data_IF_050478591948
#
_entry.id   IF_050478591948
#
_cell.length_a   1.000
_cell.length_b   1.000
_cell.length_c   1.000
_cell.angle_alpha   90.00
_cell.angle_beta   90.00
_cell.angle_gamma   90.00
#
_symmetry.space_group_name_H-M   'P 1'
#
loop_
_entity.id
_entity.type
_entity.pdbx_description
1 polymer ?
#
# COMPACT_ATOMS: atom_id res chain seq x y z
N UNK A 1 0.19 1.66 13.93
CA UNK A 1 -0.32 0.29 14.07
C UNK A 1 0.82 -0.45 15.13
N UNK A 2 0.77 -1.33 15.43
CA UNK A 2 1.25 -1.96 16.32
C UNK A 2 1.46 -3.80 16.31
N UNK A 3 2.55 -4.48 16.42
CA UNK A 3 2.45 -5.74 16.99
C UNK A 3 2.29 -5.89 18.79
N UNK A 4 1.36 -6.72 18.64
CA UNK A 4 1.66 -6.82 20.37
C UNK A 4 1.41 -8.73 20.43
N UNK A 5 2.16 -9.11 21.56
CA UNK A 5 2.71 -10.26 22.21
C UNK A 5 1.30 -10.32 23.31
N UNK A 6 -0.37 -10.51 23.43
CA UNK A 6 -0.95 -11.15 23.97
C UNK A 6 -0.79 -11.88 24.79
N UNK A 7 -1.12 -11.64 26.22
CA UNK A 7 -1.27 -13.34 27.02
C UNK A 7 -2.50 -13.27 27.29
N UNK A 8 -3.15 -14.68 26.87
CA UNK A 8 -4.48 -14.87 26.40
C UNK A 8 -4.73 -15.33 27.97
N UNK A 9 -3.86 -15.49 29.41
CA UNK A 9 -4.56 -16.10 30.40
C UNK A 9 -4.73 -14.80 31.29
N UNK A 10 -3.51 -13.85 31.15
CA UNK A 10 -3.10 -12.97 31.88
C UNK A 10 -4.32 -11.48 31.72
N UNK A 11 -4.85 -11.81 30.20
CA UNK A 11 -5.83 -10.84 29.68
C UNK A 11 -4.93 -9.64 29.50
N UNK A 12 -3.42 -9.68 29.26
CA UNK A 12 -2.57 -7.95 29.08
C UNK A 12 -1.69 -8.38 28.26
N UNK A 13 -1.23 -7.31 27.23
CA UNK A 13 -0.10 -7.52 26.94
C UNK A 13 1.46 -7.49 27.30
N UNK A 14 2.02 -8.98 26.99
CA UNK A 14 3.45 -8.99 27.46
C UNK A 14 4.80 -7.86 27.33
N UNK A 15 4.07 -8.08 25.89
CA UNK A 15 4.60 -6.57 24.98
C UNK A 15 4.45 -5.89 23.55
N UNK A 16 4.53 -4.78 23.39
CA UNK A 16 4.22 -4.75 22.03
C UNK A 16 5.64 -3.70 21.08
N UNK A 17 5.01 -3.71 19.85
CA UNK A 17 6.22 -3.20 19.08
C UNK A 17 5.30 -2.17 17.92
N UNK A 18 5.67 -0.79 18.18
CA UNK A 18 5.10 0.08 17.34
C UNK A 18 5.44 0.21 15.76
N UNK A 19 4.60 -0.36 14.54
CA UNK A 19 4.89 -0.40 13.53
C UNK A 19 3.88 0.58 12.25
N UNK A 20 4.90 0.61 11.72
CA UNK A 20 4.67 2.13 10.36
C UNK A 20 3.25 1.51 9.84
N UNK A 21 2.48 2.64 9.78
CA UNK A 21 1.18 2.77 8.90
C UNK A 21 -0.01 2.07 9.41
N UNK A 22 -1.28 1.78 8.80
CA UNK A 22 -2.47 1.30 9.72
C UNK A 22 -2.43 -0.34 8.99
N UNK A 23 -1.63 -1.17 7.99
CA UNK A 23 -1.69 -2.02 7.67
C UNK A 23 -0.72 -3.44 8.06
N UNK A 24 -0.37 -3.62 8.94
CA UNK A 24 0.81 -4.57 9.48
C UNK A 24 0.76 -5.95 8.96
N UNK A 25 1.55 -6.47 8.46
CA UNK A 25 1.89 -7.80 7.83
C UNK A 25 1.50 -8.87 8.71
N UNK A 26 0.87 -10.25 8.39
CA UNK A 26 0.86 -11.52 9.71
C UNK A 26 1.85 -11.81 9.76
N UNK A 27 1.72 -12.95 10.76
CA UNK A 27 3.17 -12.96 11.71
C UNK A 27 3.08 -14.88 11.69
N UNK A 28 4.24 -14.67 11.85
CA UNK A 28 4.63 -16.37 12.03
C UNK A 28 5.23 -16.99 13.54
N UNK A 29 5.13 -17.27 14.18
CA UNK A 29 6.08 -17.77 15.48
C UNK A 29 6.33 -19.18 15.54
N UNK A 30 7.78 -19.61 16.06
CA UNK A 30 8.47 -20.44 15.54
C UNK A 30 9.02 -21.05 17.17
N UNK A 31 9.11 -22.25 17.26
CA UNK A 31 9.75 -23.19 18.59
C UNK A 31 11.44 -23.03 18.79
N UNK A 32 11.93 -21.59 17.84
CA UNK A 32 13.32 -21.22 18.67
C UNK A 32 13.35 -19.45 19.20
N UNK A 33 12.20 -19.34 19.74
CA UNK A 33 11.74 -18.16 20.11
C UNK A 33 11.51 -16.90 19.36
N UNK A 34 11.80 -17.37 18.04
CA UNK A 34 11.22 -16.13 17.26
C UNK A 34 10.07 -15.81 16.40
N UNK A 35 9.62 -14.66 16.54
CA UNK A 35 8.21 -14.44 15.47
C UNK A 35 8.67 -13.34 14.33
N UNK A 36 8.48 -13.59 13.33
CA UNK A 36 8.50 -13.11 12.04
C UNK A 36 6.94 -12.36 11.12
N UNK A 37 7.85 -11.14 11.03
CA UNK A 37 7.01 -10.58 10.33
C UNK A 37 6.92 -9.58 9.27
N UNK A 38 6.24 -8.54 8.16
CA UNK A 38 6.55 -8.31 7.33
C UNK A 38 5.85 -6.60 7.72
N UNK A 39 5.97 -5.76 7.13
CA UNK A 39 5.57 -4.32 7.06
C UNK A 39 5.40 -3.50 5.81
N UNK A 40 4.52 -2.85 6.48
CA UNK A 40 4.04 -2.09 4.98
C UNK A 40 5.27 -1.12 4.42
N UNK A 41 6.13 -0.78 5.00
CA UNK A 41 7.33 -0.09 4.57
C UNK A 41 8.45 -1.18 4.29
N UNK A 42 8.20 -2.07 3.90
CA UNK A 42 8.57 -3.21 2.78
C UNK A 42 10.21 -3.53 4.11
N UNK A 43 9.33 -3.82 5.11
CA UNK A 43 10.78 -4.45 5.91
C UNK A 43 10.38 -5.50 6.65
N UNK A 44 10.73 -7.39 6.43
CA UNK A 44 10.85 -8.48 6.89
C UNK A 44 11.53 -8.76 7.83
N UNK A 45 10.77 -8.54 9.04
CA UNK A 45 11.84 -8.69 10.27
C UNK A 45 11.42 -10.31 11.40
N UNK A 46 12.82 -10.08 12.18
CA UNK A 46 12.44 -11.62 13.15
C UNK A 46 12.63 -10.66 14.31
N UNK A 47 11.90 -10.96 14.98
CA UNK A 47 11.32 -10.39 16.31
C UNK A 47 11.99 -11.47 17.48
N UNK A 48 12.48 -11.03 18.82
CA UNK A 48 12.90 -12.27 19.92
C UNK A 48 11.41 -12.21 20.46
N UNK A 49 10.61 -13.92 20.43
CA UNK A 49 8.89 -13.84 21.21
C UNK A 49 9.07 -13.34 22.35
N UNK A 50 10.03 -13.14 23.28
CA UNK A 50 9.64 -13.45 24.87
C UNK A 50 10.09 -11.78 25.06
N UNK A 51 10.28 -10.79 24.34
CA UNK A 51 10.72 -9.08 24.46
C UNK A 51 9.75 -8.22 23.04
N UNK A 52 10.13 -8.94 22.38
CA UNK A 52 9.29 -7.87 20.89
C UNK A 52 10.66 -7.13 20.39
N UNK A 53 11.79 -7.66 21.22
CA UNK A 53 13.37 -7.13 19.91
C UNK A 53 13.43 -7.41 18.64
N UNK A 54 13.93 -6.70 17.90
CA UNK A 54 14.15 -7.27 16.77
C UNK A 54 15.58 -7.80 16.59
N UNK A 55 15.64 -8.75 16.01
CA UNK A 55 17.12 -9.68 16.18
C UNK A 55 17.61 -10.06 14.43
N UNK A 56 16.47 -9.51 13.37
CA UNK A 56 17.10 -9.48 12.44
C UNK A 56 16.17 -8.82 11.65
N UNK A 57 16.63 -7.94 10.50
CA UNK A 57 15.48 -7.48 9.72
C UNK A 57 15.93 -7.39 8.13
N UNK A 58 15.35 -7.50 7.19
CA UNK A 58 15.62 -7.39 5.66
C UNK A 58 14.91 -6.37 5.28
N UNK A 59 15.59 -5.70 3.96
CA UNK A 59 14.81 -4.74 2.86
C UNK A 59 14.35 -5.39 1.81
N UNK A 60 13.25 -5.86 1.96
CA UNK A 60 12.21 -6.47 0.90
C UNK A 60 11.96 -5.44 -0.35
N UNK A 61 11.99 -3.86 -0.61
CA UNK A 61 11.23 -3.20 -1.69
C UNK A 61 10.27 -3.00 -1.79
N UNK A 62 9.50 -4.08 -1.29
CA UNK A 62 7.86 -4.26 -1.64
C UNK A 62 7.30 -4.23 0.12
N UNK A 63 5.93 -4.04 0.22
CA UNK A 63 5.19 -3.92 1.39
C UNK A 63 4.89 -6.07 1.29
N UNK A 64 4.88 -5.91 2.38
CA UNK A 64 4.76 -7.34 3.04
C UNK A 64 3.84 -7.57 4.40
N UNK A 65 2.53 -8.24 3.48
CA UNK A 65 1.30 -8.14 4.32
C UNK A 65 1.13 -9.59 4.34
N UNK A 66 1.35 -10.08 3.56
CA UNK A 66 1.33 -12.06 4.21
C UNK A 66 1.87 -12.49 5.39
N UNK A 67 1.12 -13.31 5.87
CA UNK A 67 1.92 -13.99 6.48
C UNK A 67 3.18 -14.97 6.62
N UNK A 68 4.14 -14.79 7.15
CA UNK A 68 5.68 -15.65 6.50
C UNK A 68 4.74 -17.31 6.89
N UNK A 69 5.83 -18.43 6.05
CA UNK A 69 5.69 -20.02 6.30
C UNK A 69 6.38 -20.15 6.82
N UNK A 70 6.96 -21.29 7.34
CA UNK A 70 8.42 -21.91 7.74
C UNK A 70 8.21 -23.55 7.02
N UNK A 71 9.29 -24.42 7.00
CA UNK A 71 9.47 -25.76 6.39
C UNK A 71 10.46 -25.79 6.26
N UNK A 72 10.75 -27.17 6.17
CA UNK A 72 12.32 -27.86 6.13
C UNK A 72 12.54 -28.45 4.74
N UNK A 73 13.58 -28.93 4.18
CA UNK A 73 14.12 -29.09 2.89
C UNK A 73 15.31 -29.92 2.75
N UNK A 74 15.41 -31.44 3.07
CA UNK A 74 16.94 -32.10 3.05
C UNK A 74 17.72 -31.62 4.43
N UNK A 75 16.79 -31.84 5.51
CA UNK A 75 17.38 -31.40 6.83
C UNK A 75 17.16 -29.60 6.89
N UNK A 76 17.34 -28.91 5.91
CA UNK A 76 17.55 -27.43 6.39
C UNK A 76 16.54 -26.59 6.41
N UNK A 77 16.07 -25.58 7.82
CA UNK A 77 14.66 -25.32 7.33
C UNK A 77 14.60 -23.69 6.37
N UNK A 78 13.55 -23.18 6.28
CA UNK A 78 13.38 -22.29 5.48
C UNK A 78 12.35 -21.74 6.02
N UNK A 79 12.30 -20.34 5.51
CA UNK A 79 11.42 -19.32 5.96
C UNK A 79 11.11 -18.38 5.04
N UNK A 80 9.84 -18.50 4.17
CA UNK A 80 9.36 -18.07 3.31
C UNK A 80 7.65 -16.83 3.57
N UNK A 81 8.05 -16.00 2.55
CA UNK A 81 7.19 -14.92 2.82
C UNK A 81 6.56 -14.30 1.71
N UNK A 82 5.68 -13.60 1.20
CA UNK A 82 5.59 -13.06 -0.24
C UNK A 82 5.17 -11.57 0.09
N UNK A 83 5.96 -10.79 -1.01
CA UNK A 83 5.64 -9.19 -0.97
C UNK A 83 4.76 -8.99 -1.98
N UNK A 84 3.98 -7.92 -1.86
CA UNK A 84 2.79 -7.58 -2.43
C UNK A 84 1.85 -6.89 -1.36
N UNK A 85 1.31 -5.44 -1.73
CA UNK A 85 0.13 -4.49 -1.29
C UNK A 85 -0.66 -5.79 -1.93
N UNK A 86 -2.10 -5.79 -0.92
CA UNK A 86 -3.32 -6.10 -1.05
C UNK A 86 -3.73 -6.92 -0.49
N UNK A 87 -5.42 -6.63 -0.03
CA UNK A 87 -6.12 -7.05 0.63
C UNK A 87 -7.43 -6.45 -0.03
N UNK A 88 -8.80 -7.14 0.22
CA UNK A 88 -10.27 -6.07 -0.09
C UNK A 88 -10.16 -4.89 1.17
N UNK A 89 -10.49 -4.39 0.67
CA UNK A 89 -10.60 -2.77 1.15
C UNK A 89 -9.38 -2.42 1.27
N UNK A 90 -8.21 -2.06 0.50
CA UNK A 90 -6.75 -1.59 0.79
C UNK A 90 -7.07 -0.19 0.60
N UNK A 91 -7.57 0.32 -0.39
CA UNK A 91 -7.90 1.77 -0.69
C UNK A 91 -8.19 2.35 1.05
N UNK A 92 -9.43 2.00 1.63
CA UNK A 92 -9.85 2.75 2.99
C UNK A 92 -8.50 2.75 3.43
N UNK A 93 -7.46 1.99 3.88
CA UNK A 93 -6.40 2.15 4.93
C UNK A 93 -5.19 2.55 3.55
N UNK A 94 -5.39 3.47 2.72
CA UNK A 94 -4.45 4.18 2.02
C UNK A 94 -3.92 5.40 2.65
N UNK A 95 -4.74 6.60 3.14
CA UNK A 95 -4.44 7.15 4.04
C UNK A 95 -3.31 7.30 5.07
N UNK A 96 -3.49 6.31 6.10
CA UNK A 96 -2.35 5.91 6.36
C UNK A 96 -1.21 5.17 5.84
N UNK A 97 -1.06 4.88 4.99
CA UNK A 97 -0.15 4.18 4.24
C UNK A 97 0.57 5.20 3.08
N UNK A 98 0.07 5.74 2.90
CA UNK A 98 0.28 7.21 1.58
C UNK A 98 1.65 7.26 1.58
N UNK A 99 2.32 7.73 2.50
CA UNK A 99 3.60 8.05 3.04
C UNK A 99 4.92 6.86 2.45
N UNK A 100 4.59 5.56 2.74
CA UNK A 100 5.11 4.67 2.19
C UNK A 100 5.35 4.70 0.78
N UNK A 101 4.06 5.46 -0.21
CA UNK A 101 4.13 5.59 -1.53
C UNK A 101 4.13 3.83 -2.30
N UNK A 102 3.01 2.78 -1.22
CA UNK A 102 2.70 1.41 -2.13
C UNK A 102 2.11 1.98 -3.37
N UNK A 103 2.66 1.10 -4.13
CA UNK A 103 2.38 0.83 -5.84
C UNK A 103 1.52 -0.05 -5.93
N UNK A 104 0.47 -0.15 -6.94
CA UNK A 104 -0.21 -1.68 -7.16
C UNK A 104 1.32 -2.22 -8.21
N UNK A 105 1.77 -1.48 -8.92
CA UNK A 105 3.14 -2.27 -10.02
C UNK A 105 4.01 -2.72 -8.92
N UNK A 106 4.50 -2.27 -7.27
CA UNK A 106 5.67 -3.03 -7.11
C UNK A 106 6.12 -4.16 -7.09
N UNK A 107 7.53 -4.54 -7.08
CA UNK A 107 7.87 -5.95 -7.23
C UNK A 107 6.82 -6.91 -6.37
N UNK A 108 6.56 -8.04 -6.83
CA UNK A 108 5.44 -9.09 -6.46
C UNK A 108 6.65 -10.13 -6.19
N UNK A 109 7.01 -10.66 -5.18
CA UNK A 109 8.11 -11.78 -4.87
C UNK A 109 7.48 -12.36 -3.80
N UNK A 110 8.18 -14.00 -4.13
CA UNK A 110 8.54 -15.19 -3.09
C UNK A 110 9.84 -14.54 -2.47
N UNK A 111 10.08 -14.39 -1.16
CA UNK A 111 11.27 -14.15 -0.68
C UNK A 111 11.48 -15.45 0.06
N UNK A 112 12.40 -16.28 0.01
CA UNK A 112 12.81 -17.32 1.15
C UNK A 112 14.13 -17.24 1.28
N UNK A 113 14.11 -17.45 2.52
CA UNK A 113 15.21 -17.08 3.49
C UNK A 113 15.78 -18.62 4.32
N UNK A 114 17.02 -18.55 4.52
CA UNK A 114 17.88 -19.83 5.35
C UNK A 114 19.08 -19.18 5.83
N UNK A 115 20.14 -19.95 6.87
CA UNK A 115 20.66 -19.51 7.34
C UNK A 115 21.61 -19.47 6.39
N UNK A 116 22.88 -18.54 6.61
CA UNK A 116 23.93 -18.77 5.50
C UNK A 116 23.60 -18.44 4.16
N UNK A 117 22.30 -17.77 4.04
CA UNK A 117 21.71 -17.31 2.39
C UNK A 117 22.46 -16.17 1.75
N UNK A 118 23.06 -16.79 0.62
CA UNK A 118 24.00 -15.38 -0.25
C UNK A 118 22.54 -15.22 -1.60
N UNK A 119 21.58 -15.35 -1.69
CA UNK A 119 20.41 -14.78 -2.49
C UNK A 119 21.03 -12.78 -2.06
N UNK A 120 20.38 -12.02 -3.47
CA UNK A 120 19.97 -11.04 -3.78
C UNK A 120 19.01 -10.49 -4.52
N UNK A 121 18.50 -9.82 -3.60
CA UNK A 121 17.06 -9.23 -4.03
C UNK A 121 17.45 -8.08 -5.53
N UNK A 122 16.90 -8.45 -6.10
CA UNK A 122 17.26 -7.33 -7.91
C UNK A 122 16.20 -6.30 -7.81
N UNK A 123 16.88 -5.68 -7.87
CA UNK A 123 16.96 -3.80 -7.82
C UNK A 123 15.43 -3.37 -8.28
N UNK A 124 14.55 -3.00 -7.36
CA UNK A 124 13.21 -2.36 -7.71
C UNK A 124 13.68 -0.62 -8.16
N UNK A 125 12.78 -0.65 -9.25
CA UNK A 125 12.65 1.05 -9.21
C UNK A 125 11.83 1.87 -8.47
N UNK A 126 12.46 2.91 -8.55
CA UNK A 126 11.28 3.89 -7.13
C UNK A 126 9.99 4.16 -7.66
N UNK A 127 9.05 4.35 -6.94
CA UNK A 127 7.67 4.41 -7.30
C UNK A 127 7.60 5.85 -8.07
N UNK A 128 6.75 5.86 -8.95
CA UNK A 128 6.66 7.55 -10.42
C UNK A 128 6.32 8.28 -8.91
N UNK A 129 6.38 9.17 -9.52
CA UNK A 129 6.55 10.72 -8.70
C UNK A 129 5.09 11.30 -8.45
N UNK A 130 4.81 11.89 -7.26
CA UNK A 130 3.02 12.38 -7.14
C UNK A 130 3.10 13.45 -8.04
N UNK A 131 3.07 13.88 -9.39
CA UNK A 131 2.62 14.40 -9.85
C UNK A 131 1.54 14.94 -10.29
N UNK A 132 0.80 15.55 -10.21
CA UNK A 132 -0.50 16.01 -10.69
C UNK A 132 -0.33 16.65 -12.52
N UNK A 133 -0.82 16.07 -13.50
CA UNK A 133 -1.22 16.55 -14.68
C UNK A 133 -1.69 18.76 -14.66
N UNK A 134 -0.82 18.94 -15.84
CA UNK A 134 -0.96 20.22 -15.73
C UNK A 134 -2.50 20.41 -16.59
N UNK A 135 -3.26 20.95 -15.65
CA UNK A 135 -4.62 21.38 -15.91
C UNK A 135 -5.04 23.01 -15.92
N UNK A 136 -4.49 23.90 -16.61
CA UNK A 136 -4.39 24.98 -17.21
C UNK A 136 -5.89 25.60 -16.92
N UNK A 137 -7.29 24.76 -17.44
CA UNK A 137 -8.40 25.13 -17.47
C UNK A 137 -9.31 24.87 -16.61
N UNK A 138 -8.81 24.26 -15.39
CA UNK A 138 -9.36 24.31 -14.00
C UNK A 138 -9.81 25.31 -13.76
N UNK A 139 -11.38 25.33 -13.72
CA UNK A 139 -12.14 26.61 -12.70
C UNK A 139 -12.52 25.65 -11.37
N UNK A 140 -12.63 26.13 -10.06
CA UNK A 140 -13.41 25.75 -9.25
C UNK A 140 -14.93 26.09 -9.17
N UNK A 141 -15.31 24.50 -9.47
CA UNK A 141 -17.01 24.83 -8.44
C UNK A 141 -17.47 24.36 -7.54
N UNK A 142 -17.60 24.80 -6.16
CA UNK A 142 -17.79 24.14 -4.75
C UNK A 142 -18.92 22.98 -4.68
N UNK A 143 -20.50 23.13 -5.44
CA UNK A 143 -21.37 22.75 -5.51
C UNK A 143 -20.80 21.58 -6.72
N UNK A 144 -20.23 21.63 -7.02
CA UNK A 144 -20.08 20.43 -8.40
C UNK A 144 -19.13 19.71 -8.03
N UNK A 145 -18.00 19.90 -7.06
CA UNK A 145 -16.82 19.21 -6.01
C UNK A 145 -17.25 18.63 -5.05
N UNK A 146 -18.38 19.47 -4.67
CA UNK A 146 -19.07 18.45 -3.17
C UNK A 146 -20.11 17.04 -3.80
N UNK A 147 -21.05 17.14 -5.22
CA UNK A 147 -21.89 16.50 -5.33
C UNK A 147 -20.73 15.03 -5.79
N UNK A 148 -19.36 15.58 -6.53
CA UNK A 148 -18.60 14.71 -6.99
C UNK A 148 -17.86 13.69 -6.00
N UNK A 149 -17.63 14.42 -4.80
CA UNK A 149 -16.81 14.14 -3.70
C UNK A 149 -17.80 12.88 -3.09
N UNK A 150 -19.11 13.38 -3.13
CA UNK A 150 -20.06 12.21 -2.36
C UNK A 150 -20.54 10.58 -3.20
N UNK A 151 -20.51 11.31 -4.92
CA UNK A 151 -20.63 10.32 -5.90
C UNK A 151 -19.20 9.21 -5.56
N UNK A 152 -18.32 10.07 -5.22
CA UNK A 152 -17.27 9.15 -4.89
C UNK A 152 -17.41 8.42 -4.16
N UNK A 153 -17.81 8.51 -3.26
CA UNK A 153 -17.79 7.83 -2.11
C UNK A 153 -18.40 6.89 -1.64
N UNK A 154 -19.71 7.12 -2.31
CA UNK A 154 -21.36 6.42 -2.28
C UNK A 154 -21.22 5.30 -3.10
N UNK A 155 -20.00 5.20 -4.38
CA UNK A 155 -19.90 4.72 -5.27
C UNK A 155 -18.67 3.79 -5.64
N UNK A 156 -18.10 3.56 -4.46
CA UNK A 156 -16.97 2.44 -3.99
C UNK A 156 -15.85 2.83 -4.60
N UNK A 157 -15.26 4.35 -5.24
CA UNK A 157 -14.53 4.21 -5.77
C UNK A 157 -13.33 4.58 -4.85
N UNK A 158 -13.87 4.78 -3.46
CA UNK A 158 -12.79 5.17 -2.34
C UNK A 158 -11.85 3.50 -1.72
N UNK A 159 -13.12 2.49 -2.36
CA UNK A 159 -12.19 1.19 -1.96
C UNK A 159 -10.89 0.45 -2.49
N UNK A 160 -10.93 1.24 -3.70
CA UNK A 160 -9.66 0.78 -4.56
C UNK A 160 -8.57 1.76 -4.83
N UNK A 161 -9.23 3.19 -4.71
CA UNK A 161 -8.76 4.88 -5.42
C UNK A 161 -8.46 5.44 -3.71
N UNK A 162 -8.45 4.89 -2.66
CA UNK A 162 -8.77 5.86 -1.42
C UNK A 162 -9.37 6.79 -1.36
N UNK A 163 -9.73 7.21 -0.03
CA UNK A 163 -10.39 8.36 0.50
C UNK A 163 -10.07 9.40 0.14
N UNK A 164 -10.47 10.89 -0.31
CA UNK A 164 -9.75 11.57 -0.76
C UNK A 164 -9.34 12.14 -2.38
N UNK A 165 -9.34 10.17 -2.65
CA UNK A 165 -8.73 9.91 -3.75
C UNK A 165 -6.92 10.01 -3.48
N UNK A 166 -6.33 9.68 -2.44
CA UNK A 166 -5.24 9.05 -2.13
C UNK A 166 -5.22 7.64 -1.93
N UNK A 167 -4.65 7.50 -3.21
CA UNK A 167 -4.08 5.82 -3.47
C UNK A 167 -3.30 5.12 -2.31
N UNK A 168 -3.63 3.94 -2.13
CA UNK A 168 -2.73 3.35 -0.72
C UNK A 168 -1.76 2.08 -1.95
N UNK A 169 -1.94 1.88 -3.20
CA UNK A 169 -1.21 1.17 -4.18
C UNK A 169 -2.03 -0.22 -4.62
N UNK A 170 -3.52 -0.10 -4.22
CA UNK A 170 -4.26 -0.94 -4.48
C UNK A 170 -5.02 -0.39 -6.16
N UNK A 171 -4.96 0.38 -6.07
CA UNK A 171 -5.34 1.30 -7.75
C UNK A 171 -4.59 2.60 -7.86
N UNK A 172 -4.91 3.23 -9.37
CA UNK A 172 -4.14 4.56 -9.71
C UNK A 172 -4.56 5.44 -8.35
N UNK A 173 -3.59 6.30 -8.18
CA UNK A 173 -3.71 7.45 -7.41
C UNK A 173 -4.77 8.12 -8.34
N UNK A 174 -5.74 8.49 -8.58
CA UNK A 174 -6.49 9.56 -9.27
C UNK A 174 -6.29 10.86 -9.05
N UNK A 175 -5.33 11.35 -8.44
CA UNK A 175 -5.12 12.63 -8.35
C UNK A 175 -3.72 12.83 -9.40
N UNK A 176 -3.26 12.19 -9.91
CA UNK A 176 -2.20 12.47 -10.78
C UNK A 176 -2.75 11.27 -11.98
N UNK A 177 -3.70 11.07 -12.24
CA UNK A 177 -4.09 10.96 -13.48
C UNK A 177 -4.48 11.88 -14.85
N UNK A 178 -4.33 11.81 -15.78
CA UNK A 178 -4.37 12.32 -16.82
C UNK A 178 -5.82 12.30 -17.43
N UNK A 179 -6.63 11.34 -17.26
CA UNK A 179 -7.97 11.29 -17.64
C UNK A 179 -9.14 12.11 -17.23
N UNK A 180 -8.78 12.84 -15.90
CA UNK A 180 -9.61 13.40 -15.66
C UNK A 180 -9.53 14.94 -16.38
N UNK A 181 -8.59 15.00 -17.22
CA UNK A 181 -8.36 16.21 -18.00
C UNK A 181 -9.34 16.26 -19.20
N UNK A 182 -9.54 14.78 -19.92
CA UNK A 182 -10.64 14.49 -21.02
C UNK A 182 -12.04 14.23 -20.59
N UNK A 183 -13.40 15.19 -21.16
CA UNK A 183 -14.00 14.77 -20.79
C UNK A 183 -14.80 13.33 -21.27
N UNK A 184 -14.30 13.17 -22.48
CA UNK A 184 -14.37 11.75 -23.28
C UNK A 184 -13.89 10.77 -22.75
N UNK A 185 -12.47 11.15 -22.73
CA UNK A 185 -11.35 9.71 -21.77
C UNK A 185 -12.13 9.70 -20.52
N UNK A 186 -12.29 10.63 -19.69
CA UNK A 186 -12.96 9.93 -18.13
C UNK A 186 -14.66 9.50 -18.41
N UNK A 187 -15.53 9.67 -19.39
CA UNK A 187 -16.18 8.56 -19.74
C UNK A 187 -16.19 7.83 -20.13
N UNK A 188 -15.27 7.47 -21.08
CA UNK A 188 -14.92 6.05 -21.56
C UNK A 188 -14.64 4.86 -20.58
N UNK A 189 -13.73 5.20 -19.18
CA UNK A 189 -13.77 4.54 -18.19
C UNK A 189 -14.94 4.33 -17.60
N UNK A 190 -15.70 5.25 -16.82
CA UNK A 190 -16.33 5.17 -15.94
C UNK A 190 -17.58 4.48 -16.45
N UNK A 191 -18.14 4.68 -18.07
CA UNK A 191 -19.31 4.67 -18.72
C UNK A 191 -19.27 3.33 -19.04
N UNK A 192 -18.09 3.35 -20.54
CA UNK A 192 -17.66 2.77 -21.80
C UNK A 192 -16.94 1.35 -20.90
N UNK A 193 -16.59 1.36 -20.10
CA UNK A 193 -15.95 0.31 -19.28
C UNK A 193 -14.55 -0.28 -20.09
N UNK A 194 -14.27 0.91 -20.52
CA UNK A 194 -12.55 0.99 -21.24
C UNK A 194 -11.31 0.04 -20.66
N UNK A 195 -11.36 0.20 -19.44
CA UNK A 195 -10.39 -0.40 -18.26
C UNK A 195 -10.89 -1.65 -17.62
N UNK A 196 -12.32 -2.43 -18.33
CA UNK A 196 -12.81 -3.48 -17.74
C UNK A 196 -11.74 -4.59 -17.42
N UNK A 197 -10.86 -4.89 -18.32
CA UNK A 197 -9.81 -5.93 -18.51
C UNK A 197 -8.69 -5.60 -17.76
N UNK A 198 -8.59 -4.31 -17.02
CA UNK A 198 -7.50 -3.88 -15.82
C UNK A 198 -8.36 -4.13 -14.42
N UNK A 199 -9.53 -4.76 -14.49
CA UNK A 199 -10.48 -4.21 -13.49
C UNK A 199 -10.84 -3.45 -12.77
N UNK A 200 -10.94 -2.16 -13.90
CA UNK A 200 -12.03 -1.20 -13.40
C UNK A 200 -12.78 -1.20 -13.35
N UNK A 201 -14.49 -1.14 -12.54
CA UNK A 201 -15.79 -1.47 -12.68
C UNK A 201 -15.69 -0.39 -13.61
N UNK A 202 -17.43 -0.69 -14.89
CA UNK A 202 -18.14 -0.14 -15.36
C UNK A 202 -19.41 0.15 -14.40
N UNK A 203 -19.83 1.81 -14.68
CA UNK A 203 -20.96 2.46 -13.67
C UNK A 203 -22.15 3.04 -15.03
N UNK A 204 -22.91 2.00 -15.42
CA UNK A 204 -23.94 2.65 -16.27
C UNK A 204 -25.26 3.14 -15.24
N UNK A 205 -25.10 3.29 -14.55
CA UNK A 205 -25.83 4.24 -13.49
C UNK A 205 -25.86 5.30 -13.52
N UNK A 206 -24.50 5.80 -13.36
CA UNK A 206 -23.93 7.14 -13.30
C UNK A 206 -24.06 7.94 -14.73
N UNK A 207 -25.25 9.44 -14.34
CA UNK A 207 -25.20 9.83 -15.23
C UNK A 207 -24.25 10.73 -16.09
N UNK A 208 -24.02 11.24 -17.10
CA UNK A 208 -22.71 12.46 -17.53
C UNK A 208 -22.67 13.07 -16.77
N UNK A 209 -23.87 13.99 -15.82
CA UNK A 209 -23.76 14.88 -14.90
C UNK A 209 -23.15 14.51 -13.30
N UNK A 210 -23.08 12.91 -13.39
CA UNK A 210 -22.64 12.46 -12.22
C UNK A 210 -21.13 12.32 -12.32
N UNK A 211 -20.65 12.02 -13.68
CA UNK A 211 -19.34 11.37 -14.42
C UNK A 211 -18.62 13.01 -13.90
N UNK A 212 -19.18 13.69 -14.22
CA UNK A 212 -18.87 15.02 -14.48
C UNK A 212 -18.71 15.83 -13.28
N UNK A 213 -19.83 15.62 -12.69
CA UNK A 213 -18.95 15.87 -11.05
C UNK A 213 -17.82 15.04 -10.31
N UNK A 214 -17.61 13.89 -10.65
CA UNK A 214 -16.64 13.41 -10.22
C UNK A 214 -15.33 13.63 -10.94
N UNK A 215 -15.35 13.92 -12.10
CA UNK A 215 -14.09 14.80 -12.71
C UNK A 215 -13.56 16.17 -12.42
N UNK A 216 -14.69 16.92 -12.20
CA UNK A 216 -14.50 18.35 -12.02
C UNK A 216 -13.74 17.81 -9.99
N UNK A 217 -14.13 17.25 -9.29
CA UNK A 217 -13.95 17.16 -7.93
C UNK A 217 -12.40 16.03 -8.15
N UNK A 218 -12.45 15.19 -8.93
CA UNK A 218 -10.71 14.88 -8.88
C UNK A 218 -10.06 16.11 -9.19
N UNK A 219 -9.97 16.37 -10.49
CA UNK A 219 -9.08 17.64 -11.06
C UNK A 219 -9.05 18.42 -9.72
N UNK A 220 -9.63 19.16 -9.08
CA UNK A 220 -9.40 19.62 -7.76
C UNK A 220 -8.73 19.04 -6.51
N UNK A 221 -8.48 17.76 -6.36
CA UNK A 221 -7.84 17.18 -5.59
C UNK A 221 -6.62 17.04 -6.23
N UNK A 222 -6.00 16.93 -7.43
CA UNK A 222 -4.89 17.16 -8.46
C UNK A 222 -4.22 18.60 -7.96
N UNK A 223 -5.22 19.74 -8.10
CA UNK A 223 -4.64 21.06 -7.99
C UNK A 223 -3.79 21.08 -6.82
N UNK A 224 -4.80 20.14 -5.65
CA UNK A 224 -3.76 20.19 -4.29
C UNK A 224 -2.90 19.33 -4.05
N UNK A 225 -2.44 18.83 -4.66
CA UNK A 225 -1.33 18.21 -4.66
C UNK A 225 0.40 19.45 -4.66
N UNK A 226 0.96 19.04 -4.12
CA UNK A 226 2.32 20.24 -4.50
C UNK A 226 2.84 19.88 -5.25
N UNK A 227 3.43 20.91 -6.00
CA UNK A 227 3.89 20.95 -7.53
C UNK A 227 5.53 19.91 -6.86
N UNK A 228 5.84 19.48 -6.24
CA UNK A 228 6.85 18.60 -5.77
C UNK A 228 6.68 18.07 -4.18
N UNK A 229 6.66 16.50 -4.47
CA UNK A 229 7.17 16.01 -3.25
C UNK A 229 7.78 14.35 -3.40
N UNK A 230 8.61 14.64 -3.36
CA UNK A 230 9.46 12.97 -2.98
C UNK A 230 8.52 12.58 -1.57
N UNK A 231 8.22 11.46 -1.46
CA UNK A 231 7.61 10.61 -0.48
C UNK A 231 9.14 10.08 0.33
N UNK A 232 8.84 9.42 1.52
CA UNK A 232 9.64 8.85 2.50
C UNK A 232 11.01 7.48 1.50
N UNK A 233 11.79 7.66 1.01
CA UNK A 233 12.21 6.48 0.84
C UNK A 233 11.92 4.55 1.60
N UNK A 234 11.74 3.73 0.85
CA UNK A 234 11.24 2.90 1.76
C UNK A 234 12.10 2.25 2.97
N UNK A 235 12.55 2.23 3.83
CA UNK A 235 13.71 2.05 4.84
C UNK A 235 14.52 2.97 5.13
N UNK A 236 14.47 4.25 5.19
CA UNK A 236 14.86 5.20 5.77
C UNK A 236 15.47 5.44 7.22
N UNK A 237 14.85 4.37 7.91
CA UNK A 237 15.08 4.15 9.16
C UNK A 237 15.96 2.81 9.71
N UNK A 238 16.26 1.90 8.51
CA UNK A 238 16.72 0.54 8.75
C UNK A 238 18.39 0.80 8.27
N UNK A 239 18.74 1.45 9.77
CA UNK A 239 20.34 1.06 9.66
C UNK A 239 20.47 -0.60 9.49
N UNK A 240 21.31 -0.74 8.67
CA UNK A 240 21.91 -2.28 8.78
C UNK A 240 23.48 -2.62 9.35
N UNK A 241 22.31 -3.17 10.08
CA UNK A 241 23.43 -3.65 11.09
C UNK A 241 23.94 -4.96 10.86
N UNK A 242 24.45 -5.21 10.00
CA UNK A 242 25.38 -6.80 9.55
C UNK A 242 26.31 -6.60 10.60
N UNK A 243 26.13 -6.52 11.93
CA UNK A 243 27.53 -6.54 12.85
C UNK A 243 27.30 -7.75 13.53
N UNK A 244 27.96 -8.75 12.81
CA UNK A 244 28.51 -10.89 13.60
C UNK A 244 29.52 -10.26 13.42
N UNK A 245 30.38 -10.24 14.39
CA UNK A 245 31.59 -11.38 15.02
C UNK A 245 31.33 -10.97 16.91
#
# INVERSE_FOLDING_TARGET
SHLTAWDPVAQKPRWRVELPGNWPGGTMATGGDLVFQGRIDGVFVAYDANTGKAVWTFQADAPVVAPPISYSVGGRQYVTVITGNGASGGGIFSTGNAGYRTDYHMPRRVLTFALDGKGRLPRADPPAPLIAPNDPDFKANPELEKKGATLYAMNACLICHGPNAVAGGTAPDLRISPYPLSKEGFWSILHDGALISQGMARYEELSEDDVEAIRQWLRSRGQALPKTVGGKPQGADAKTGMTGS
#
